data_IF_220959847395
#
_entry.id   IF_220959847395
#
_cell.length_a   1.000
_cell.length_b   1.000
_cell.length_c   1.000
_cell.angle_alpha   90.00
_cell.angle_beta   90.00
_cell.angle_gamma   90.00
#
_symmetry.space_group_name_H-M   'P 1'
#
loop_
_entity.id
_entity.type
_entity.pdbx_description
1 polymer ?
#
# COMPACT_ATOMS: atom_id res chain seq x y z
N UNK A 1 11.38 18.82 12.40
CA UNK A 1 10.09 18.76 11.27
C UNK A 1 10.14 18.17 10.18
N UNK A 2 8.70 17.63 10.52
CA UNK A 2 7.77 16.51 9.91
C UNK A 2 7.30 16.92 8.01
N UNK A 3 7.58 16.30 6.79
CA UNK A 3 7.16 17.01 5.85
C UNK A 3 5.69 16.32 5.73
N UNK A 4 4.96 17.13 4.49
CA UNK A 4 3.78 17.07 4.47
C UNK A 4 3.35 15.43 4.31
N UNK A 5 4.88 14.53 3.13
CA UNK A 5 4.21 13.39 3.16
C UNK A 5 3.92 12.76 4.04
N UNK A 6 4.74 12.83 5.10
CA UNK A 6 4.42 11.71 6.25
C UNK A 6 3.45 11.91 6.56
N UNK A 7 3.39 13.10 7.35
CA UNK A 7 1.59 12.87 7.37
C UNK A 7 0.48 12.71 6.77
N UNK A 8 0.73 12.81 5.09
CA UNK A 8 -0.89 12.30 5.12
C UNK A 8 -0.22 10.54 4.51
N UNK A 9 0.61 10.20 4.92
CA UNK A 9 1.07 8.55 4.57
C UNK A 9 -0.47 7.49 5.14
N UNK A 10 -0.92 7.15 4.27
CA UNK A 10 -2.03 5.74 4.76
C UNK A 10 -1.90 5.38 5.86
N UNK A 11 -2.40 4.82 6.39
CA UNK A 11 -2.64 3.96 7.78
C UNK A 11 -3.54 2.71 7.84
N UNK A 12 -4.16 2.92 7.11
CA UNK A 12 -4.98 1.53 6.61
C UNK A 12 -4.60 1.20 4.81
N UNK A 13 -5.24 0.03 4.32
CA UNK A 13 -5.42 0.17 3.37
C UNK A 13 -6.37 0.38 2.54
N UNK A 14 -7.59 0.86 3.47
CA UNK A 14 -8.53 1.50 2.91
C UNK A 14 -8.28 3.45 2.41
N UNK A 15 -7.30 3.47 3.14
CA UNK A 15 -7.04 4.96 2.52
C UNK A 15 -5.75 5.08 1.89
N UNK A 16 -5.74 3.92 1.11
CA UNK A 16 -4.82 4.05 -0.09
C UNK A 16 -5.51 4.31 -1.28
N UNK A 17 -5.37 5.61 -1.96
CA UNK A 17 -5.92 6.19 -3.33
C UNK A 17 -5.63 5.55 -4.76
N UNK A 18 -6.46 4.65 -5.40
CA UNK A 18 -5.47 4.12 -6.40
C UNK A 18 -5.28 2.51 -5.71
N UNK A 19 -4.34 1.66 -7.10
CA UNK A 19 -3.84 0.68 -6.92
C UNK A 19 -4.87 -0.57 -6.52
N UNK A 20 -6.08 -0.39 -6.86
CA UNK A 20 -7.34 -1.22 -6.42
C UNK A 20 -7.24 -2.28 -6.76
N UNK A 21 -6.33 -2.74 -8.03
CA UNK A 21 -6.68 -4.25 -8.36
C UNK A 21 -5.02 -4.60 -7.50
N UNK A 22 -4.21 -4.56 -6.61
CA UNK A 22 -3.84 -4.93 -5.39
C UNK A 22 -4.01 -4.71 -4.25
N UNK A 23 -4.79 -3.66 -3.62
CA UNK A 23 -5.06 -3.37 -2.30
C UNK A 23 -6.76 -3.61 -2.10
N UNK A 24 -7.48 -3.71 -3.17
CA UNK A 24 -8.92 -3.69 -3.13
C UNK A 24 -9.18 -4.85 -2.40
N UNK A 25 -10.76 -5.46 -2.18
CA UNK A 25 -11.32 -6.46 -1.53
C UNK A 25 -10.89 -7.63 -2.82
N UNK A 26 -10.41 -8.77 -1.67
CA UNK A 26 -9.80 -9.98 -2.20
C UNK A 26 -9.02 -9.86 -3.34
N UNK A 27 -8.25 -8.80 -3.24
CA UNK A 27 -7.02 -8.42 -4.08
C UNK A 27 -5.31 -8.84 -3.26
N UNK A 28 -4.55 -9.42 -3.81
CA UNK A 28 -3.29 -9.96 -3.63
C UNK A 28 -2.73 -9.40 -2.32
N UNK A 29 -2.31 -8.04 -1.98
CA UNK A 29 -1.72 -7.35 -0.94
C UNK A 29 -2.98 -7.45 0.11
N UNK A 30 -3.97 -7.44 0.00
CA UNK A 30 -5.12 -7.36 0.45
C UNK A 30 -5.52 -8.88 1.49
N UNK A 31 -5.53 -9.42 0.78
CA UNK A 31 -5.14 -11.00 1.31
C UNK A 31 -3.90 -11.64 2.17
N UNK A 32 -2.73 -11.54 1.67
CA UNK A 32 -0.98 -10.97 2.22
C UNK A 32 -1.54 -10.79 4.01
N UNK A 33 -1.96 -9.41 3.90
CA UNK A 33 -2.16 -8.50 5.00
C UNK A 33 -3.17 -9.36 5.91
N UNK A 34 -4.32 -9.48 5.20
CA UNK A 34 -5.55 -9.87 5.96
C UNK A 34 -5.00 -11.48 6.76
N UNK A 35 -4.11 -12.26 6.52
CA UNK A 35 -4.06 -13.31 6.56
C UNK A 35 -2.41 -13.60 6.98
N UNK A 36 -1.98 -12.43 7.99
CA UNK A 36 -0.60 -11.81 8.16
C UNK A 36 0.42 -12.88 7.90
N UNK A 37 0.58 -12.93 6.64
CA UNK A 37 1.17 -13.68 5.57
C UNK A 37 2.00 -13.08 4.82
N UNK A 38 3.17 -12.11 5.24
CA UNK A 38 4.53 -11.73 4.76
C UNK A 38 5.31 -12.39 4.15
N UNK A 39 5.67 -12.02 2.74
CA UNK A 39 6.47 -12.24 1.74
C UNK A 39 7.07 -11.31 1.10
N UNK A 40 8.63 -11.78 0.55
CA UNK A 40 9.42 -11.18 0.24
C UNK A 40 8.86 -10.23 -1.00
N UNK A 41 8.40 -9.00 -1.93
CA UNK A 41 8.07 -8.16 -2.60
C UNK A 41 8.95 -7.51 -2.95
N UNK A 42 8.65 -7.47 -4.43
CA UNK A 42 9.27 -6.40 -5.25
C UNK A 42 8.05 -5.29 -5.91
N UNK A 43 8.43 -3.97 -5.35
CA UNK A 43 7.03 -3.36 -5.65
C UNK A 43 7.67 -2.12 -7.13
N UNK A 44 7.63 -2.60 -8.12
CA UNK A 44 7.80 -1.22 -9.37
C UNK A 44 6.68 -0.68 -9.68
N UNK A 45 7.93 0.60 -10.40
CA UNK A 45 6.90 1.31 -11.26
C UNK A 45 7.38 3.21 -10.71
N UNK A 46 6.62 4.52 -11.76
CA UNK A 46 7.27 5.25 -11.55
C UNK A 46 7.31 6.19 -10.00
N UNK A 47 7.65 7.05 -10.01
CA UNK A 47 8.29 7.68 -8.18
C UNK A 47 6.32 8.31 -8.36
N UNK A 48 6.39 8.11 -7.05
CA UNK A 48 5.36 8.79 -6.48
C UNK A 48 3.81 8.10 -6.43
N UNK A 49 3.85 6.94 -6.84
CA UNK A 49 2.92 6.05 -7.18
C UNK A 49 1.95 5.50 -5.85
N UNK A 50 2.91 5.23 -4.88
CA UNK A 50 2.54 4.90 -2.95
C UNK A 50 3.22 3.10 -3.15
N UNK A 51 4.42 3.25 -3.49
CA UNK A 51 5.56 2.21 -3.07
C UNK A 51 5.85 1.89 -1.55
N UNK A 52 5.96 3.55 -1.03
CA UNK A 52 6.48 3.77 0.36
C UNK A 52 5.17 4.21 1.03
#
# INVERSE_FOLDING_TARGET
MEILADKLRPKCLDDIIGQKHLVGKNKIIRNLVDNDHLVSMILYGKPGIGKT
#
